data_IF_639368664599
#
_entry.id   IF_639368664599
#
_cell.length_a   1.000
_cell.length_b   1.000
_cell.length_c   1.000
_cell.angle_alpha   90.00
_cell.angle_beta   90.00
_cell.angle_gamma   90.00
#
_symmetry.space_group_name_H-M   'P 1'
#
loop_
_entity.id
_entity.type
_entity.pdbx_description
1 polymer ?
#
# COMPACT_ATOMS: atom_id res chain seq x y z
N UNK A 1 6.54 5.20 -6.84
CA UNK A 1 5.79 3.94 -7.44
C UNK A 1 5.54 3.20 -7.02
N UNK A 2 6.81 3.03 -5.32
CA UNK A 2 6.67 1.44 -4.84
C UNK A 2 5.61 1.58 -3.90
N UNK A 3 5.46 2.09 -2.75
CA UNK A 3 4.30 2.57 -1.78
C UNK A 3 2.99 2.55 -2.44
N UNK A 4 2.80 2.66 -3.03
CA UNK A 4 1.16 2.37 -3.34
C UNK A 4 1.07 1.10 -4.47
N UNK A 5 1.80 0.49 -4.84
CA UNK A 5 1.84 -1.02 -5.51
C UNK A 5 1.72 -1.87 -4.52
N UNK A 6 2.86 -1.59 -3.71
CA UNK A 6 2.76 -2.71 -2.44
C UNK A 6 1.62 -2.77 -1.73
N UNK A 7 0.67 -1.98 -1.60
CA UNK A 7 -0.46 -2.33 -1.17
C UNK A 7 -1.39 -3.34 -2.07
N UNK A 8 -1.51 -3.21 -3.34
CA UNK A 8 -2.23 -3.35 -4.34
C UNK A 8 -1.64 -4.82 -4.16
N UNK A 9 -0.17 -5.37 -4.49
CA UNK A 9 0.30 -6.58 -4.31
C UNK A 9 0.24 -7.08 -2.81
N UNK A 10 -0.10 -6.45 -1.64
CA UNK A 10 -0.63 -7.85 -0.85
C UNK A 10 -1.97 -7.56 -1.61
N UNK A 11 -2.75 -6.97 -1.42
CA UNK A 11 -4.04 -7.07 -1.72
C UNK A 11 -4.30 -8.09 -1.91
N UNK A 12 -3.57 -8.01 -3.71
CA UNK A 12 -3.95 -9.59 -4.43
C UNK A 12 -3.78 -10.85 -3.97
N UNK A 13 -2.47 -11.06 -3.51
CA UNK A 13 -2.17 -12.23 -2.35
C UNK A 13 -3.20 -12.39 -1.17
N UNK A 14 -4.25 -11.54 -0.81
CA UNK A 14 -5.32 -11.74 0.14
C UNK A 14 -6.53 -12.03 -0.65
N UNK A 15 -6.81 -11.56 -1.67
CA UNK A 15 -8.21 -11.44 -2.05
C UNK A 15 -7.74 -13.08 -3.07
N UNK A 16 -7.13 -13.40 -3.81
CA UNK A 16 -6.90 -14.43 -4.29
C UNK A 16 -7.20 -15.96 -4.32
N UNK A 17 -7.25 -15.77 -2.42
CA UNK A 17 -7.23 -17.12 -2.62
C UNK A 17 -8.98 -17.36 -1.71
N UNK A 18 -9.34 -16.15 -1.85
CA UNK A 18 -10.54 -16.09 -1.60
C UNK A 18 -11.52 -16.71 -2.80
N UNK A 19 -11.49 -16.38 -3.90
CA UNK A 19 -11.82 -17.07 -5.54
C UNK A 19 -11.25 -18.56 -4.85
N UNK A 20 -10.32 -18.70 -4.78
CA UNK A 20 -10.06 -20.47 -4.70
C UNK A 20 -10.86 -21.08 -3.97
N UNK A 21 -11.08 -20.70 -2.69
CA UNK A 21 -11.95 -21.08 -2.04
C UNK A 21 -13.30 -20.82 -1.99
N UNK A 22 -13.91 -20.50 -3.18
CA UNK A 22 -15.23 -20.27 -3.78
C UNK A 22 -15.28 -21.06 -5.46
N UNK A 23 -13.99 -22.38 -5.38
CA UNK A 23 -14.06 -22.84 -6.55
C UNK A 23 -14.20 -22.19 -7.65
N UNK A 24 -13.66 -20.44 -7.57
CA UNK A 24 -13.65 -20.07 -9.18
C UNK A 24 -11.69 -19.73 -9.07
N UNK A 25 -11.36 -20.37 -10.19
CA UNK A 25 -10.32 -20.53 -11.02
C UNK A 25 -9.83 -19.25 -12.00
N UNK A 26 -11.12 -19.48 -13.03
CA UNK A 26 -11.17 -18.37 -13.79
C UNK A 26 -11.79 -16.92 -13.97
N UNK A 27 -12.19 -16.37 -13.34
CA UNK A 27 -12.34 -14.99 -12.84
C UNK A 27 -10.88 -14.40 -12.45
N UNK A 28 -10.22 -14.72 -11.62
CA UNK A 28 -9.09 -14.38 -11.24
C UNK A 28 -7.93 -14.13 -12.38
N UNK A 29 -7.74 -15.13 -13.22
CA UNK A 29 -7.07 -15.27 -14.49
C UNK A 29 -7.70 -14.12 -15.48
N UNK A 30 -8.73 -14.38 -15.44
CA UNK A 30 -9.40 -13.09 -16.45
C UNK A 30 -9.60 -11.53 -15.86
N UNK A 31 -9.30 -11.51 -14.60
CA UNK A 31 -9.07 -10.01 -13.96
C UNK A 31 -7.49 -9.70 -14.61
N UNK A 32 -6.63 -10.37 -14.21
CA UNK A 32 -5.14 -10.37 -14.35
C UNK A 32 -4.41 -10.45 -16.07
N UNK A 33 -5.14 -10.82 -16.55
CA UNK A 33 -5.10 -10.87 -18.14
C UNK A 33 -6.06 -9.49 -18.79
N UNK A 34 -7.17 -8.64 -18.30
CA UNK A 34 -7.09 -7.89 -18.48
C UNK A 34 -6.14 -6.50 -17.77
N UNK A 35 -5.74 -6.96 -16.80
CA UNK A 35 -4.88 -5.59 -16.29
C UNK A 35 -3.25 -5.39 -16.93
N UNK A 36 -3.24 -6.83 -17.43
CA UNK A 36 -2.09 -6.77 -18.36
C UNK A 36 -1.80 -6.30 -19.66
N UNK A 37 -3.05 -6.37 -20.33
CA UNK A 37 -3.26 -5.08 -20.76
C UNK A 37 -3.26 -3.84 -20.77
N UNK A 38 -3.90 -3.73 -19.65
CA UNK A 38 -4.09 -1.78 -19.64
C UNK A 38 -2.67 -1.90 -19.20
N UNK A 39 -1.89 -2.19 -18.09
CA UNK A 39 -0.61 -2.38 -17.91
C UNK A 39 0.66 -1.87 -18.95
N UNK A 40 0.38 -2.55 -20.19
CA UNK A 40 0.69 -2.17 -21.87
C UNK A 40 -0.01 -1.42 -21.96
N UNK A 41 -0.63 -0.94 -21.84
CA UNK A 41 -1.72 0.72 -22.13
C UNK A 41 -0.73 1.73 -21.40
N UNK A 42 -0.90 1.49 -20.67
CA UNK A 42 -0.23 2.45 -19.22
C UNK A 42 1.51 2.40 -20.17
N UNK A 43 2.12 1.47 -20.18
CA UNK A 43 3.44 1.40 -20.59
C UNK A 43 3.67 2.45 -22.16
N UNK A 44 2.87 2.07 -22.67
CA UNK A 44 2.62 3.18 -24.06
C UNK A 44 2.38 4.52 -23.71
N UNK A 45 1.48 4.70 -22.93
CA UNK A 45 1.23 6.82 -22.41
C UNK A 45 2.12 6.87 -21.79
N UNK A 46 2.57 6.58 -20.43
CA UNK A 46 3.70 7.01 -19.38
C UNK A 46 4.80 7.12 -20.07
N UNK A 47 5.68 5.43 -20.71
CA UNK A 47 7.18 5.45 -21.49
C UNK A 47 7.69 7.08 -21.54
N UNK A 48 6.58 7.49 -22.96
CA UNK A 48 7.55 9.20 -23.78
C UNK A 48 7.69 10.01 -23.15
N UNK A 49 6.77 10.13 -21.63
CA UNK A 49 6.78 11.07 -20.84
C UNK A 49 7.79 10.91 -19.56
N UNK A 50 7.64 9.83 -18.78
CA UNK A 50 8.54 9.13 -17.59
C UNK A 50 9.43 8.53 -17.68
N UNK A 51 9.90 7.94 -19.05
CA UNK A 51 11.14 6.61 -19.13
C UNK A 51 10.94 5.55 -17.78
N UNK A 52 12.11 5.56 -17.47
CA UNK A 52 12.23 4.83 -16.69
C UNK A 52 10.95 4.63 -15.42
N UNK A 53 10.90 6.09 -15.09
CA UNK A 53 9.92 6.23 -13.81
C UNK A 53 8.33 5.49 -13.93
N UNK A 54 8.17 5.60 -15.50
CA UNK A 54 6.61 5.01 -16.36
C UNK A 54 6.51 3.72 -15.52
N UNK A 55 7.62 2.88 -15.85
CA UNK A 55 7.43 1.19 -15.88
C UNK A 55 7.18 1.22 -14.51
N UNK A 56 7.82 1.46 -13.09
CA UNK A 56 7.41 1.14 -11.83
C UNK A 56 6.20 1.84 -11.73
N UNK A 57 5.56 2.88 -11.96
CA UNK A 57 4.35 3.55 -12.16
C UNK A 57 3.35 2.65 -12.84
N UNK A 58 3.48 2.34 -13.69
CA UNK A 58 2.59 1.26 -14.44
C UNK A 58 2.33 -0.22 -14.07
N UNK A 59 3.24 -0.54 -13.31
CA UNK A 59 3.40 -1.37 -12.41
C UNK A 59 2.08 -1.70 -10.97
N UNK A 60 2.81 -0.61 -10.45
CA UNK A 60 1.95 -0.55 -9.35
C UNK A 60 0.31 -0.04 -9.75
N UNK A 61 0.26 0.82 -11.03
CA UNK A 61 -1.08 1.14 -10.64
C UNK A 61 -2.10 0.03 -11.43
N UNK A 62 -1.25 -1.44 -12.21
CA UNK A 62 -1.49 -2.14 -12.57
C UNK A 62 -2.17 -2.99 -11.34
N UNK A 63 -1.34 -3.23 -10.24
CA UNK A 63 -1.42 -4.08 -9.04
C UNK A 63 -2.29 -3.31 -8.30
N UNK A 64 -2.85 -1.95 -8.61
CA UNK A 64 -3.85 -1.32 -7.86
C UNK A 64 -5.06 -1.63 -8.41
N UNK A 65 -5.19 -1.27 -9.71
CA UNK A 65 -6.12 -2.42 -10.24
C UNK A 65 -6.63 -3.37 -10.27
N UNK A 66 -6.06 -4.20 -10.75
CA UNK A 66 -5.99 -5.76 -10.25
C UNK A 66 -6.79 -5.93 -8.88
N UNK A 67 -6.24 -5.35 -7.53
CA UNK A 67 -6.44 -5.77 -6.04
C UNK A 67 -8.25 -5.49 -6.62
N UNK A 68 -7.96 -3.83 -6.83
CA UNK A 68 -9.58 -3.06 -6.96
C UNK A 68 -10.54 -4.01 -7.65
N UNK A 69 -10.42 -5.17 -8.69
CA UNK A 69 -11.46 -5.38 -9.55
C UNK A 69 -11.80 -7.00 -8.69
N UNK A 70 -10.84 -7.09 -8.16
CA UNK A 70 -10.98 -8.86 -7.38
C UNK A 70 -11.55 -8.00 -6.47
N UNK A 71 -11.63 -6.79 -5.54
CA UNK A 71 -12.10 -6.92 -4.05
C UNK A 71 -13.91 -6.14 -4.56
N UNK A 72 -13.89 -5.96 -5.92
CA UNK A 72 -15.30 -5.55 -6.15
C UNK A 72 -15.88 -7.14 -7.18
N UNK A 73 -15.09 -7.77 -7.64
CA UNK A 73 -16.03 -8.85 -7.88
C UNK A 73 -16.37 -10.16 -6.72
N UNK A 74 -15.42 -10.41 -5.60
CA UNK A 74 -15.81 -10.63 -4.31
C UNK A 74 -17.11 -9.69 -3.67
N UNK A 75 -17.24 -8.52 -3.46
CA UNK A 75 -18.52 -7.51 -3.07
C UNK A 75 -19.94 -8.20 -3.92
N UNK A 76 -19.33 -8.33 -5.44
CA UNK A 76 -20.83 -8.17 -6.37
C UNK A 76 -20.94 -9.59 -6.34
N UNK A 77 -20.41 -10.95 -5.67
CA UNK A 77 -20.71 -11.96 -6.01
C UNK A 77 -21.72 -12.64 -4.49
N UNK A 78 -21.14 -11.66 -3.55
CA UNK A 78 -21.63 -11.51 -2.14
C UNK A 78 -20.99 -12.89 -1.21
N UNK A 79 -19.42 -13.25 -1.85
CA UNK A 79 -18.85 -13.91 -1.24
C UNK A 79 -18.44 -13.48 0.48
N UNK A 80 -17.81 -11.44 0.07
CA UNK A 80 -17.67 -10.65 0.73
C UNK A 80 -18.57 -9.60 0.80
N UNK A 81 -18.80 -9.78 2.46
CA UNK A 81 -19.33 -8.31 2.73
C UNK A 81 -18.94 -7.68 3.84
N UNK A 82 -18.69 -6.12 3.10
CA UNK A 82 -18.21 -5.27 3.62
C UNK A 82 -18.96 -4.91 5.52
N UNK A 83 -18.11 -5.25 6.46
CA UNK A 83 -18.49 -4.79 7.62
C UNK A 83 -18.83 -3.24 7.53
N UNK A 84 -19.68 -2.56 8.60
CA UNK A 84 -19.54 -1.01 8.53
C UNK A 84 -18.50 -0.55 9.90
N UNK A 85 -17.97 0.05 9.54
CA UNK A 85 -16.71 0.51 10.24
C UNK A 85 -15.30 0.74 9.38
N UNK A 86 -15.55 0.65 8.11
CA UNK A 86 -14.05 0.57 7.16
C UNK A 86 -13.90 1.56 6.89
N UNK A 87 -15.09 2.91 6.21
CA UNK A 87 -14.57 4.18 6.08
C UNK A 87 -13.68 5.16 7.29
N UNK A 88 -14.30 4.95 8.61
CA UNK A 88 -13.30 5.17 10.53
C UNK A 88 -12.42 4.53 10.36
N UNK A 89 -12.15 3.47 9.84
CA UNK A 89 -10.87 2.44 10.25
C UNK A 89 -10.07 3.28 9.09
N UNK A 90 -10.50 3.18 7.76
CA UNK A 90 -9.72 3.42 6.56
C UNK A 90 -8.91 5.50 7.07
N UNK A 91 -9.83 6.00 7.90
CA UNK A 91 -9.59 7.28 7.87
C UNK A 91 -8.78 7.59 8.97
N UNK A 92 -8.81 6.41 9.77
CA UNK A 92 -7.30 6.74 11.25
C UNK A 92 -6.28 6.29 10.40
N UNK A 93 -6.25 5.33 9.66
CA UNK A 93 -5.01 4.96 9.10
C UNK A 93 -4.35 6.00 7.95
N UNK A 94 -5.24 6.76 7.18
CA UNK A 94 -4.74 7.83 6.40
C UNK A 94 -4.51 8.87 7.39
N UNK A 95 -5.20 9.02 8.25
CA UNK A 95 -4.11 10.05 9.55
C UNK A 95 -2.87 9.48 9.91
N UNK A 96 -2.97 8.41 10.57
CA UNK A 96 -1.79 7.97 11.14
C UNK A 96 -0.76 7.87 10.02
N UNK A 97 -1.15 7.91 8.87
CA UNK A 97 -0.21 7.89 7.48
C UNK A 97 0.39 9.33 7.68
N UNK A 98 -0.18 10.44 7.56
CA UNK A 98 -0.08 11.82 6.90
C UNK A 98 0.61 12.77 7.88
N UNK A 99 0.34 11.60 9.20
CA UNK A 99 0.74 12.49 10.60
C UNK A 99 2.56 11.81 10.41
N UNK A 100 2.67 10.40 9.94
CA UNK A 100 4.21 9.79 9.98
C UNK A 100 4.72 10.39 8.99
N UNK A 101 4.20 10.64 7.57
CA UNK A 101 4.52 11.25 6.65
C UNK A 101 5.27 12.66 6.61
N UNK A 102 4.61 13.62 7.51
CA UNK A 102 4.78 15.08 8.26
C UNK A 102 6.03 14.82 9.15
N UNK A 103 5.81 13.94 9.86
CA UNK A 103 7.51 13.67 10.99
C UNK A 103 8.71 13.55 9.88
N UNK A 104 8.88 12.49 8.91
CA UNK A 104 9.56 11.80 7.90
C UNK A 104 9.98 13.39 7.25
N UNK A 105 9.32 14.24 6.26
CA UNK A 105 9.50 15.17 5.76
C UNK A 105 9.87 16.05 6.98
N UNK A 106 9.27 16.37 8.39
CA UNK A 106 10.20 17.25 9.06
C UNK A 106 11.50 16.79 9.31
N UNK A 107 11.64 15.48 9.23
CA UNK A 107 12.97 15.19 10.00
C UNK A 107 14.06 14.84 8.47
N UNK A 108 13.77 14.79 7.23
CA UNK A 108 14.18 14.67 5.85
C UNK A 108 15.21 16.26 6.02
N UNK A 109 14.02 16.98 5.90
CA UNK A 109 14.78 18.83 6.51
C UNK A 109 15.72 19.32 6.78
N UNK A 110 15.52 18.54 8.07
CA UNK A 110 16.59 18.74 9.33
C UNK A 110 17.85 18.08 9.20
N UNK A 111 18.18 16.96 8.42
CA UNK A 111 19.41 16.03 8.45
C UNK A 111 20.08 16.32 6.94
N UNK A 112 21.18 16.44 6.70
CA UNK A 112 21.80 16.72 6.03
C UNK A 112 22.19 15.30 5.43
N UNK A 113 21.56 14.65 4.93
CA UNK A 113 21.60 13.31 4.34
C UNK A 113 22.92 13.66 3.08
N UNK A 114 22.96 14.39 2.79
CA UNK A 114 24.17 14.47 1.55
C UNK A 114 25.75 14.61 1.85
N UNK A 115 25.67 15.60 2.66
CA UNK A 115 26.88 16.30 2.99
C UNK A 115 27.76 15.92 4.42
N UNK A 116 26.93 15.90 5.41
CA UNK A 116 27.22 15.71 6.58
C UNK A 116 27.69 14.58 7.62
N UNK A 117 26.66 13.84 6.65
CA UNK A 117 26.83 12.22 7.82
C UNK A 117 27.71 11.28 6.92
N UNK A 118 28.35 10.54 7.68
CA UNK A 118 29.25 9.23 6.74
C UNK A 118 29.15 8.32 7.76
N UNK A 119 29.16 7.08 6.64
CA UNK A 119 28.84 5.45 7.44
C UNK A 119 28.12 5.15 8.45
N UNK A 120 28.31 4.83 9.91
CA UNK A 120 27.60 4.32 10.86
C UNK A 120 26.83 5.67 11.46
N UNK A 121 26.82 6.84 11.66
CA UNK A 121 26.63 8.00 12.26
C UNK A 121 24.76 7.99 11.19
N UNK A 122 25.23 7.81 9.95
CA UNK A 122 24.25 8.07 8.85
C UNK A 122 23.08 7.13 8.99
N UNK A 123 23.91 5.30 9.56
CA UNK A 123 23.12 4.06 9.51
C UNK A 123 22.02 4.27 11.40
N UNK A 124 22.44 5.25 11.87
CA UNK A 124 22.17 5.52 13.15
C UNK A 124 20.96 6.16 12.91
N UNK A 125 21.05 7.94 12.59
CA UNK A 125 20.20 8.58 11.70
C UNK A 125 19.06 7.93 11.13
N UNK A 126 19.20 7.12 10.35
CA UNK A 126 18.17 6.76 9.70
C UNK A 126 17.41 5.60 10.13
N UNK A 127 17.77 5.18 11.19
CA UNK A 127 17.53 3.85 11.99
C UNK A 127 16.65 4.53 13.43
N UNK A 128 17.09 5.69 13.67
CA UNK A 128 16.55 6.74 14.22
C UNK A 128 14.84 7.26 13.85
N UNK A 129 14.88 7.51 12.92
CA UNK A 129 14.22 8.24 12.08
C UNK A 129 12.47 7.28 11.80
N UNK A 130 13.13 5.80 11.19
CA UNK A 130 12.73 5.09 11.09
C UNK A 130 11.78 4.12 12.30
N UNK A 131 12.45 4.40 13.62
CA UNK A 131 11.71 3.98 14.89
C UNK A 131 10.87 4.87 15.41
N UNK A 132 11.07 6.76 14.94
CA UNK A 132 10.98 7.49 15.49
C UNK A 132 8.93 7.77 14.76
N UNK A 133 9.25 7.18 13.39
CA UNK A 133 8.10 7.19 12.57
C UNK A 133 7.13 6.12 13.02
N UNK A 134 7.18 5.25 13.08
CA UNK A 134 7.43 3.93 13.71
C UNK A 134 6.05 3.83 14.74
N UNK A 135 6.87 4.57 15.96
CA UNK A 135 6.47 4.89 17.29
C UNK A 135 5.44 5.90 16.85
N UNK A 136 5.31 7.00 15.71
CA UNK A 136 4.17 8.10 15.57
C UNK A 136 2.98 7.62 14.96
N UNK A 137 3.37 6.43 14.36
CA UNK A 137 2.53 5.46 13.29
C UNK A 137 1.63 4.78 14.36
N UNK A 138 2.27 4.02 15.04
CA UNK A 138 1.32 3.26 16.25
C UNK A 138 0.79 3.62 17.07
N UNK A 139 1.93 5.16 18.06
CA UNK A 139 0.80 5.75 18.41
C UNK A 139 -0.20 6.64 18.10
N UNK A 140 0.08 6.77 16.93
CA UNK A 140 -1.35 7.43 16.30
C UNK A 140 -2.90 6.41 16.04
N UNK A 141 -2.12 4.89 15.63
CA UNK A 141 -3.32 4.32 15.90
C UNK A 141 -3.86 4.26 17.07
N UNK A 142 -3.29 3.60 17.76
CA UNK A 142 -3.56 3.30 19.17
C UNK A 142 -4.38 4.33 20.01
N UNK A 143 -4.00 5.75 19.75
CA UNK A 143 -4.53 6.98 20.27
C UNK A 143 -5.72 7.16 19.75
N UNK A 144 -6.15 6.59 18.23
CA UNK A 144 -7.13 7.05 17.60
C UNK A 144 -8.69 5.76 18.18
N UNK A 145 -7.91 4.80 19.24
CA UNK A 145 -8.98 4.31 19.58
C UNK A 145 -9.68 2.65 19.05
N UNK A 146 -8.10 2.22 18.01
CA UNK A 146 -7.93 1.02 16.92
C UNK A 146 -7.41 0.42 18.44
N UNK A 147 -8.34 -0.86 18.32
CA UNK A 147 -8.02 -1.61 19.51
C UNK A 147 -7.14 -2.95 18.72
N UNK A 148 -5.27 -2.31 19.03
CA UNK A 148 -4.74 -3.59 18.22
C UNK A 148 -4.52 -5.28 19.13
N UNK A 149 -5.01 -4.97 20.32
CA UNK A 149 -5.27 -5.84 20.65
C UNK A 149 -6.25 -6.86 20.44
N UNK A 150 -7.20 -6.38 20.11
CA UNK A 150 -8.37 -7.66 19.02
C UNK A 150 -7.69 -8.23 17.94
N UNK A 151 -6.71 -7.71 16.84
CA UNK A 151 -6.23 -7.90 16.02
C UNK A 151 -5.35 -9.23 16.01
N UNK A 152 -4.36 -9.44 17.06
CA UNK A 152 -3.72 -9.99 17.51
C UNK A 152 -4.26 -11.48 18.29
N UNK A 153 -5.62 -11.58 19.14
CA UNK A 153 -6.26 -12.49 19.48
C UNK A 153 -6.78 -13.40 18.45
N UNK A 154 -7.20 -13.21 17.16
CA UNK A 154 -7.53 -14.04 16.01
C UNK A 154 -6.46 -14.52 15.03
#
# INVERSE_FOLDING_TARGET
GYGVGLVGLVAIKVLAPGYYASLDIRTPVKIAIAVLVITQCFNLLLVPLLQHAALTLSIALGAMVNAGWLLVGLIRRGSYRPRPGWALYGLRVAGATLLMSAFLWWAGAHVDWVGGLRGWARAGWLAAAVAGAAVLYFGALLASGLKLRAMLRR
#
